data_IF_253965940673
#
_entry.id   IF_253965940673
#
_cell.length_a   1.000
_cell.length_b   1.000
_cell.length_c   1.000
_cell.angle_alpha   90.00
_cell.angle_beta   90.00
_cell.angle_gamma   90.00
#
_symmetry.space_group_name_H-M   'P 1'
#
loop_
_entity.id
_entity.type
_entity.pdbx_description
1 polymer ?
#
# COMPACT_ATOMS: atom_id res chain seq x y z
N UNK A 1 37.83 -16.02 2.69
CA UNK A 1 38.83 -17.12 3.48
C UNK A 1 37.82 -18.21 3.45
N UNK A 2 38.36 -19.88 3.29
CA UNK A 2 37.49 -21.12 3.25
C UNK A 2 37.05 -21.10 4.92
N UNK A 3 36.19 -21.54 4.73
CA UNK A 3 36.00 -22.17 6.11
C UNK A 3 36.70 -23.40 6.74
N UNK A 4 36.88 -23.28 7.92
CA UNK A 4 37.92 -24.59 8.21
C UNK A 4 37.29 -25.52 7.84
N UNK A 5 38.01 -26.58 7.46
CA UNK A 5 37.80 -28.14 6.88
C UNK A 5 37.75 -28.55 8.61
N UNK A 6 37.09 -28.57 9.14
CA UNK A 6 36.89 -29.39 10.99
C UNK A 6 36.15 -30.20 10.58
N UNK A 7 35.73 -31.39 11.57
CA UNK A 7 35.11 -32.37 12.04
C UNK A 7 33.73 -32.36 11.85
N UNK A 8 32.79 -31.25 11.86
CA UNK A 8 31.76 -30.49 12.11
C UNK A 8 31.06 -30.47 10.33
N UNK A 9 32.20 -30.32 9.62
CA UNK A 9 32.07 -30.37 7.76
C UNK A 9 31.77 -32.16 7.48
N UNK A 10 32.12 -32.85 8.31
CA UNK A 10 32.02 -34.62 7.49
C UNK A 10 30.70 -34.96 7.56
N UNK A 11 30.58 -35.16 6.27
CA UNK A 11 29.15 -36.50 5.90
C UNK A 11 29.52 -37.37 6.05
N UNK A 12 29.68 -38.37 6.79
CA UNK A 12 29.29 -39.77 7.17
C UNK A 12 28.23 -40.41 6.17
N UNK A 13 28.46 -41.41 5.02
CA UNK A 13 27.93 -42.56 4.74
C UNK A 13 28.00 -43.71 5.43
N UNK A 14 26.69 -44.13 6.26
CA UNK A 14 26.79 -45.49 6.64
C UNK A 14 26.64 -46.75 5.66
N UNK A 15 27.17 -48.02 5.90
CA UNK A 15 27.00 -48.86 4.89
C UNK A 15 25.65 -49.35 4.57
N UNK A 16 25.75 -49.13 3.21
CA UNK A 16 24.28 -48.93 2.13
C UNK A 16 23.51 -47.56 1.88
N UNK A 17 23.90 -46.54 2.93
CA UNK A 17 23.60 -45.36 2.38
C UNK A 17 24.33 -45.18 1.06
N UNK A 18 23.25 -44.87 0.10
CA UNK A 18 23.67 -43.68 -1.19
C UNK A 18 23.56 -42.27 -1.12
N UNK A 19 22.89 -41.49 0.05
CA UNK A 19 22.45 -40.11 -0.07
C UNK A 19 22.83 -39.83 1.91
N UNK A 20 23.15 -38.53 1.94
CA UNK A 20 23.88 -38.20 2.89
C UNK A 20 23.58 -36.45 3.21
N UNK A 21 22.78 -36.30 3.91
CA UNK A 21 22.40 -34.54 4.21
C UNK A 21 23.73 -33.51 4.70
N UNK A 22 24.14 -32.43 3.86
CA UNK A 22 24.58 -31.90 4.43
C UNK A 22 23.90 -30.56 4.57
N UNK A 23 23.42 -30.06 6.11
CA UNK A 23 22.60 -28.86 6.30
C UNK A 23 23.82 -27.48 6.38
N UNK A 24 23.35 -26.13 5.67
CA UNK A 24 23.77 -25.09 5.81
C UNK A 24 23.17 -24.32 6.59
N UNK A 25 23.16 -23.67 7.82
CA UNK A 25 22.50 -22.30 8.04
C UNK A 25 22.79 -20.94 7.68
N UNK A 26 21.60 -20.55 6.91
CA UNK A 26 21.85 -19.22 6.53
C UNK A 26 21.30 -17.88 7.65
N UNK A 27 21.96 -17.52 8.21
CA UNK A 27 21.58 -16.46 9.25
C UNK A 27 20.65 -15.37 8.39
N UNK A 28 19.44 -15.01 8.92
CA UNK A 28 18.71 -13.75 8.23
C UNK A 28 18.68 -12.82 8.89
N UNK A 29 18.89 -11.55 8.71
CA UNK A 29 18.96 -10.50 9.89
C UNK A 29 17.27 -9.34 9.23
N UNK A 30 17.63 -8.29 9.25
CA UNK A 30 16.98 -7.49 8.29
C UNK A 30 17.43 -6.05 7.63
N UNK A 31 18.45 -6.38 7.43
CA UNK A 31 19.54 -5.12 6.72
C UNK A 31 19.57 -5.91 4.96
N UNK A 32 19.38 -4.72 4.57
CA UNK A 32 19.38 -4.98 2.98
C UNK A 32 20.87 -5.32 2.39
N UNK A 33 20.95 -6.18 2.16
CA UNK A 33 22.19 -6.89 1.56
C UNK A 33 22.75 -6.88 -0.03
N UNK A 34 23.73 -6.84 -0.94
CA UNK A 34 23.89 -7.06 -1.69
C UNK A 34 23.99 -8.76 -1.95
N UNK A 35 23.75 -9.58 -3.17
CA UNK A 35 23.67 -10.62 -3.25
C UNK A 35 24.81 -10.99 -3.05
N UNK A 36 25.31 -12.36 -2.40
CA UNK A 36 26.11 -12.93 -2.18
C UNK A 36 26.22 -14.39 -2.34
N UNK A 37 27.43 -14.85 -2.75
CA UNK A 37 27.19 -16.35 -3.01
C UNK A 37 28.75 -16.44 -2.00
N UNK A 38 28.67 -18.10 -1.77
CA UNK A 38 29.87 -19.15 -1.38
C UNK A 38 29.79 -20.26 -1.88
N UNK A 39 30.78 -21.21 -2.10
CA UNK A 39 30.72 -22.41 -2.45
C UNK A 39 30.78 -23.57 -1.93
N UNK A 40 30.30 -24.81 -2.15
CA UNK A 40 30.63 -26.04 -1.13
C UNK A 40 31.56 -26.89 -2.14
N UNK A 41 32.46 -27.28 -1.53
CA UNK A 41 33.72 -27.78 -1.85
C UNK A 41 33.84 -29.12 -1.24
N UNK A 42 33.79 -30.65 -1.78
CA UNK A 42 34.00 -31.68 -1.39
C UNK A 42 35.54 -31.84 -1.20
N UNK A 43 35.99 -32.02 -0.08
CA UNK A 43 37.32 -32.24 0.02
C UNK A 43 37.43 -34.17 -0.60
N UNK A 44 38.97 -34.15 -0.04
CA UNK A 44 39.54 -35.77 -0.28
C UNK A 44 38.56 -36.69 0.76
N UNK A 45 37.61 -37.51 0.05
CA UNK A 45 37.38 -38.92 1.32
C UNK A 45 38.38 -39.35 2.36
N UNK A 46 37.48 -39.44 3.03
CA UNK A 46 38.30 -40.17 4.24
C UNK A 46 37.59 -41.92 4.66
N UNK A 47 38.38 -42.55 4.33
CA UNK A 47 37.56 -44.11 4.76
C UNK A 47 38.95 -45.14 4.73
N UNK A 48 38.09 -46.14 5.71
CA UNK A 48 38.79 -46.72 6.35
C UNK A 48 39.88 -48.04 5.32
N UNK A 49 39.11 -47.97 4.10
CA UNK A 49 39.45 -49.16 3.11
C UNK A 49 40.03 -48.03 1.77
N UNK A 50 41.60 -48.54 1.90
CA UNK A 50 42.27 -47.40 1.15
C UNK A 50 42.03 -47.94 -0.78
N UNK A 51 40.98 -46.35 -1.14
CA UNK A 51 41.02 -46.20 -2.55
C UNK A 51 39.54 -46.81 -3.00
N UNK A 52 38.80 -47.00 -2.34
CA UNK A 52 37.38 -46.82 -2.99
C UNK A 52 35.92 -46.04 -2.76
N UNK A 53 36.46 -44.71 -2.19
CA UNK A 53 35.91 -43.52 -2.78
C UNK A 53 36.59 -42.67 -3.53
N UNK A 54 35.82 -41.76 -4.19
CA UNK A 54 36.53 -40.82 -5.08
C UNK A 54 35.12 -39.46 -5.19
N UNK A 55 35.71 -38.35 -5.51
CA UNK A 55 34.36 -37.32 -5.93
C UNK A 55 34.73 -37.01 -7.34
N UNK A 56 33.31 -36.86 -7.98
CA UNK A 56 33.09 -37.57 -8.92
C UNK A 56 33.29 -35.64 -9.92
N UNK A 57 32.62 -35.51 -10.68
CA UNK A 57 32.92 -33.99 -11.50
C UNK A 57 32.44 -33.29 -11.04
N UNK A 58 30.97 -33.49 -10.38
CA UNK A 58 30.49 -32.57 -9.53
C UNK A 58 30.87 -31.94 -8.18
N UNK A 59 32.29 -32.09 -7.99
CA UNK A 59 33.22 -31.49 -6.91
C UNK A 59 32.78 -30.07 -6.28
N UNK A 60 31.89 -29.28 -6.65
CA UNK A 60 31.77 -27.90 -6.09
C UNK A 60 30.86 -27.66 -6.47
N UNK A 61 29.83 -26.73 -5.93
CA UNK A 61 28.10 -26.09 -5.55
C UNK A 61 28.72 -24.55 -5.35
N UNK A 62 28.08 -23.72 -6.08
CA UNK A 62 27.87 -22.57 -5.81
C UNK A 62 26.52 -21.99 -5.77
N UNK A 63 26.39 -21.78 -4.16
CA UNK A 63 25.17 -21.18 -3.38
C UNK A 63 25.43 -19.97 -3.37
N UNK A 64 23.66 -18.35 -4.38
CA UNK A 64 23.79 -17.54 -4.35
C UNK A 64 23.06 -17.24 -2.92
N UNK A 65 23.26 -16.26 -2.18
CA UNK A 65 22.03 -15.70 -1.04
C UNK A 65 21.60 -14.67 -2.13
N UNK A 66 20.02 -14.00 -1.55
CA UNK A 66 19.85 -13.01 -2.54
C UNK A 66 18.79 -12.61 -1.13
N UNK A 67 18.87 -11.11 -1.11
CA UNK A 67 18.44 -10.44 -0.03
C UNK A 67 17.42 -9.63 -0.40
N UNK A 68 16.52 -9.98 -1.65
CA UNK A 68 15.38 -8.81 -1.87
C UNK A 68 14.12 -8.42 -0.78
N UNK A 69 13.86 -9.38 -0.07
CA UNK A 69 13.00 -9.18 1.37
C UNK A 69 13.07 -8.13 1.82
N UNK A 70 14.25 -8.11 2.28
CA UNK A 70 14.58 -6.63 3.30
C UNK A 70 15.05 -5.59 2.54
N UNK A 71 14.65 -5.42 1.15
CA UNK A 71 14.78 -4.39 0.79
C UNK A 71 13.61 -2.99 1.16
N UNK A 72 14.45 -2.12 1.24
CA UNK A 72 13.83 -0.32 1.59
C UNK A 72 12.50 -0.62 1.01
N UNK A 73 11.48 0.04 0.85
CA UNK A 73 10.53 0.58 0.05
C UNK A 73 9.27 1.45 1.22
N UNK A 74 9.60 2.46 0.38
CA UNK A 74 8.55 3.92 0.68
C UNK A 74 7.33 3.95 -0.03
N UNK A 75 5.93 3.46 0.55
CA UNK A 75 4.47 4.00 -0.37
C UNK A 75 3.47 3.82 0.90
N UNK A 76 2.52 4.45 0.41
CA UNK A 76 0.84 4.76 0.89
C UNK A 76 0.34 2.84 1.11
N UNK A 77 0.15 2.84 2.20
CA UNK A 77 -0.65 1.26 2.63
C UNK A 77 -1.93 1.22 1.70
N UNK A 78 -2.57 1.86 1.03
CA UNK A 78 -3.57 1.97 0.04
C UNK A 78 -3.54 2.69 -1.09
N UNK A 79 -4.26 2.50 -1.90
CA UNK A 79 -4.23 3.71 -3.15
C UNK A 79 -5.08 4.34 -3.11
N UNK A 80 -6.01 3.98 -2.28
CA UNK A 80 -7.48 5.26 -2.03
C UNK A 80 -7.74 5.25 -0.56
N UNK A 81 -7.99 6.81 -0.37
CA UNK A 81 -8.44 6.86 1.00
C UNK A 81 -10.51 8.32 0.83
N UNK A 82 -11.00 7.75 1.64
CA UNK A 82 -12.07 8.66 2.04
C UNK A 82 -12.39 9.38 2.86
N UNK A 83 -12.76 10.88 3.01
CA UNK A 83 -13.08 11.57 4.12
C UNK A 83 -14.68 12.10 3.73
N UNK A 84 -14.57 12.90 4.80
CA UNK A 84 -16.25 13.13 4.68
C UNK A 84 -15.98 14.66 4.62
N UNK A 85 -16.52 15.70 4.12
CA UNK A 85 -16.53 17.00 4.69
C UNK A 85 -17.44 17.72 5.43
N UNK A 86 -16.74 18.60 6.44
CA UNK A 86 -17.30 19.27 6.98
C UNK A 86 -18.67 19.72 7.74
N UNK A 87 -19.21 19.25 8.30
CA UNK A 87 -20.98 20.00 8.54
C UNK A 87 -21.27 20.96 7.99
N UNK A 88 -20.21 22.15 8.70
CA UNK A 88 -20.77 23.29 8.67
C UNK A 88 -19.21 24.31 8.32
N UNK A 89 -19.37 25.55 8.18
CA UNK A 89 -17.97 26.33 7.89
C UNK A 89 -17.15 26.26 9.40
N UNK A 90 -17.51 26.67 10.26
CA UNK A 90 -16.86 26.28 11.99
C UNK A 90 -16.37 25.06 11.82
N UNK A 91 -16.77 23.77 11.33
CA UNK A 91 -16.28 22.68 11.65
C UNK A 91 -14.61 22.75 10.65
N UNK A 92 -13.91 21.63 11.15
CA UNK A 92 -12.72 21.01 10.25
C UNK A 92 -12.28 19.87 10.64
N UNK A 93 -12.55 19.11 9.41
CA UNK A 93 -12.34 18.05 9.13
C UNK A 93 -10.49 17.64 8.84
N UNK A 94 -10.23 16.91 9.37
CA UNK A 94 -8.60 16.40 8.78
C UNK A 94 -8.90 14.98 8.72
N UNK A 95 -8.02 14.92 7.53
CA UNK A 95 -7.86 13.57 6.76
C UNK A 95 -6.75 13.45 7.22
N UNK A 96 -5.84 12.24 7.46
CA UNK A 96 -4.32 11.71 7.96
C UNK A 96 -3.93 10.38 7.53
N UNK A 97 -2.86 11.13 6.45
CA UNK A 97 -2.40 10.14 5.63
C UNK A 97 -1.09 9.17 5.42
N UNK A 98 -1.08 7.96 6.33
CA UNK A 98 0.51 7.34 6.33
C UNK A 98 0.87 7.09 5.26
N UNK A 99 2.34 7.37 5.43
CA UNK A 99 3.41 7.02 4.25
C UNK A 99 4.36 6.04 5.37
N UNK A 100 3.88 4.81 4.94
CA UNK A 100 5.28 3.90 5.54
C UNK A 100 6.18 3.11 5.14
N UNK A 101 7.07 2.84 5.89
CA UNK A 101 8.35 2.46 5.22
C UNK A 101 8.31 0.65 5.79
N UNK A 102 8.97 0.13 4.89
CA UNK A 102 8.85 -1.56 4.68
C UNK A 102 10.45 -1.60 4.23
N UNK A 103 10.82 -3.13 5.27
CA UNK A 103 12.40 -3.50 5.15
C UNK A 103 12.88 -3.10 6.08
N UNK A 104 14.82 -2.70 5.16
CA UNK A 104 15.89 -1.99 6.09
C UNK A 104 15.43 -0.49 6.20
N UNK A 105 15.22 -0.28 7.30
CA UNK A 105 15.25 0.69 8.23
C UNK A 105 16.46 1.70 8.84
N UNK A 106 17.79 0.67 8.54
CA UNK A 106 18.64 1.07 8.86
C UNK A 106 19.53 2.65 8.30
N UNK A 107 19.17 2.77 7.25
CA UNK A 107 19.92 4.33 6.66
C UNK A 107 18.57 4.82 6.59
N UNK A 108 19.08 6.30 6.21
CA UNK A 108 18.17 7.33 6.32
C UNK A 108 17.50 7.77 4.84
N UNK A 109 15.78 8.15 4.70
CA UNK A 109 15.64 8.27 3.37
C UNK A 109 14.75 9.50 3.12
N UNK A 110 14.61 10.05 2.21
CA UNK A 110 13.86 11.57 2.01
C UNK A 110 12.82 11.38 1.01
N UNK A 111 11.40 12.08 1.26
CA UNK A 111 10.42 11.98 -0.10
C UNK A 111 10.22 12.87 -0.12
N UNK A 112 9.18 13.35 -1.15
CA UNK A 112 8.32 14.42 -0.88
C UNK A 112 7.37 14.25 -0.94
N UNK A 113 6.03 14.30 0.22
CA UNK A 113 4.84 14.63 -0.07
C UNK A 113 4.02 15.95 -0.89
N UNK A 114 3.41 15.64 -1.78
CA UNK A 114 2.44 16.76 -2.09
C UNK A 114 0.92 16.28 -2.79
N UNK A 115 -0.04 17.23 -2.44
CA UNK A 115 -1.02 17.45 -3.37
C UNK A 115 -1.17 17.49 -4.47
N UNK A 116 -2.35 17.21 -5.40
CA UNK A 116 -2.62 17.47 -6.78
C UNK A 116 -4.03 17.46 -6.92
N UNK A 117 -4.61 18.69 -7.57
CA UNK A 117 -5.76 18.68 -7.34
C UNK A 117 -6.54 17.52 -8.92
N UNK A 118 -7.68 17.13 -8.41
CA UNK A 118 -8.36 16.71 -9.25
C UNK A 118 -9.29 16.88 -9.69
N UNK A 119 -10.80 16.59 -9.79
CA UNK A 119 -12.42 17.86 -9.82
C UNK A 119 -12.34 18.50 -8.43
N UNK A 120 -11.55 18.23 -7.17
CA UNK A 120 -11.56 18.64 -5.86
C UNK A 120 -9.97 19.79 -6.08
N UNK A 121 -10.53 20.74 -5.91
CA UNK A 121 -9.75 22.04 -5.92
C UNK A 121 -8.53 23.01 -4.74
N UNK A 122 -7.43 23.36 -4.94
CA UNK A 122 -6.82 23.40 -3.71
C UNK A 122 -7.27 24.65 -3.31
N UNK A 123 -7.41 24.90 -1.72
CA UNK A 123 -8.29 26.14 -1.29
C UNK A 123 -9.70 26.46 -1.65
N UNK A 124 -10.22 25.77 -2.42
CA UNK A 124 -11.35 25.63 -2.44
C UNK A 124 -11.82 24.37 -1.38
N UNK A 125 -11.51 23.32 -1.83
CA UNK A 125 -12.09 21.99 -1.28
C UNK A 125 -11.29 21.10 0.12
N UNK A 126 -9.60 21.62 -0.01
CA UNK A 126 -8.81 21.13 0.76
C UNK A 126 -7.94 22.34 0.73
N UNK A 127 -6.72 22.03 1.90
CA UNK A 127 -5.78 23.22 2.18
C UNK A 127 -4.78 22.25 1.61
N UNK A 128 -3.72 22.57 0.33
CA UNK A 128 -2.50 22.13 -0.43
C UNK A 128 -1.47 21.77 0.99
N UNK A 129 -1.19 20.56 0.28
CA UNK A 129 0.01 20.16 1.25
C UNK A 129 1.67 19.97 0.38
N UNK A 130 2.89 20.31 0.76
CA UNK A 130 3.92 19.94 0.56
C UNK A 130 4.78 20.00 1.25
N UNK A 131 5.61 18.77 1.98
CA UNK A 131 6.19 18.60 2.53
C UNK A 131 7.18 17.29 2.48
N UNK A 132 8.70 17.31 3.02
CA UNK A 132 9.46 17.02 3.07
C UNK A 132 9.45 15.92 4.47
N UNK A 133 9.18 14.41 4.19
CA UNK A 133 9.56 13.46 5.06
C UNK A 133 10.40 12.61 4.99
N UNK A 134 11.48 13.09 6.23
CA UNK A 134 12.37 12.45 6.05
C UNK A 134 12.64 11.14 6.97
N UNK A 135 12.20 9.67 7.00
CA UNK A 135 12.41 8.71 7.60
C UNK A 135 14.25 8.79 7.95
N UNK A 136 14.38 8.94 9.00
CA UNK A 136 15.73 8.57 9.86
C UNK A 136 15.64 6.86 9.96
N UNK A 137 16.87 6.57 10.37
CA UNK A 137 17.09 5.32 11.10
C UNK A 137 15.95 4.76 11.87
N UNK A 138 15.51 3.36 11.62
CA UNK A 138 14.04 3.03 12.67
C UNK A 138 13.49 3.95 12.93
N UNK A 139 12.74 4.51 11.74
CA UNK A 139 11.64 5.78 11.76
C UNK A 139 11.16 4.69 10.23
N UNK A 140 9.69 4.18 10.27
CA UNK A 140 9.13 3.52 9.57
C UNK A 140 7.71 3.89 9.03
N UNK A 141 7.20 4.74 9.94
CA UNK A 141 6.13 5.70 9.41
C UNK A 141 6.28 7.67 9.64
N UNK A 142 5.44 8.03 8.62
CA UNK A 142 5.18 9.62 8.68
C UNK A 142 3.57 9.24 8.66
N UNK A 143 2.85 10.68 9.15
CA UNK A 143 1.65 11.01 8.66
C UNK A 143 1.16 12.12 8.59
N UNK A 144 0.73 12.22 7.11
CA UNK A 144 0.38 13.86 6.43
C UNK A 144 -0.97 14.23 7.09
N UNK A 145 -1.04 15.19 7.86
CA UNK A 145 -2.68 15.70 7.98
C UNK A 145 -2.95 16.88 6.69
N UNK A 146 -3.96 16.60 6.42
CA UNK A 146 -4.61 17.87 5.00
C UNK A 146 -5.93 17.83 5.38
N UNK A 147 -6.19 19.33 5.58
CA UNK A 147 -6.95 19.71 6.04
C UNK A 147 -8.03 19.92 5.30
N UNK A 148 -9.47 19.43 5.41
CA UNK A 148 -10.49 19.59 3.86
C UNK A 148 -11.54 20.51 4.55
N UNK A 149 -11.75 21.62 3.63
CA UNK A 149 -12.65 22.48 3.63
C UNK A 149 -14.27 22.30 3.24
N UNK A 150 -15.11 23.50 4.28
CA UNK A 150 -16.27 23.26 3.90
C UNK A 150 -16.77 24.23 2.79
N UNK A 151 -17.92 23.55 1.87
CA UNK A 151 -18.73 24.18 1.13
C UNK A 151 -20.28 24.00 0.95
N UNK A 152 -21.04 25.50 0.52
CA UNK A 152 -22.30 24.82 0.75
C UNK A 152 -22.45 24.30 -0.85
N UNK A 153 -21.91 23.93 -1.70
CA UNK A 153 -22.01 23.63 -3.01
C UNK A 153 -22.80 22.36 -3.21
N UNK A 154 -23.62 21.70 -3.34
CA UNK A 154 -23.77 19.89 -3.82
C UNK A 154 -23.27 19.61 -4.79
N UNK A 155 -22.41 18.94 -4.92
CA UNK A 155 -21.74 18.61 -5.40
C UNK A 155 -21.39 16.61 -6.15
N UNK A 156 -20.89 16.16 -6.90
CA UNK A 156 -21.01 15.01 -6.84
C UNK A 156 -19.84 14.18 -5.87
N UNK A 157 -19.24 13.24 -6.03
CA UNK A 157 -18.19 12.83 -5.00
C UNK A 157 -16.86 13.65 -6.23
N UNK A 158 -16.06 14.04 -4.88
CA UNK A 158 -15.42 14.42 -4.95
C UNK A 158 -13.68 13.86 -5.00
N UNK A 159 -12.37 14.56 -5.95
CA UNK A 159 -11.54 13.75 -5.47
C UNK A 159 -10.34 14.70 -5.59
N UNK A 160 -8.86 14.30 -5.28
CA UNK A 160 -8.12 14.97 -5.45
C UNK A 160 -6.65 13.61 -5.18
N UNK A 161 -5.66 14.08 -5.54
CA UNK A 161 -4.22 13.07 -5.43
C UNK A 161 -4.00 13.50 -4.64
N UNK A 162 -2.70 12.55 -3.97
CA UNK A 162 -1.69 12.75 -2.95
C UNK A 162 -0.64 12.25 -3.88
N UNK A 163 0.34 12.52 -4.03
CA UNK A 163 1.67 11.56 -4.50
C UNK A 163 3.00 12.00 -3.47
N UNK A 164 4.02 11.16 -3.76
CA UNK A 164 5.83 11.04 -3.02
C UNK A 164 6.06 10.60 -4.15
N UNK A 165 7.26 11.74 -3.83
CA UNK A 165 8.39 12.04 -4.92
C UNK A 165 9.70 11.24 -4.07
N UNK A 166 10.45 10.99 -4.77
CA UNK A 166 11.82 10.77 -4.68
C UNK A 166 12.71 12.23 -4.04
N UNK A 167 13.34 11.97 -2.44
CA UNK A 167 14.15 13.57 -2.64
C UNK A 167 15.72 13.54 -2.65
N UNK A 168 16.31 14.03 -2.17
CA UNK A 168 18.13 14.07 -2.39
C UNK A 168 18.09 12.96 -0.98
N UNK A 169 19.46 12.64 -1.58
CA UNK A 169 19.71 11.10 -0.59
C UNK A 169 18.48 9.77 -0.38
N UNK A 170 17.85 9.57 -1.45
CA UNK A 170 16.99 8.59 -1.04
C UNK A 170 17.76 6.89 -1.25
N UNK A 171 17.47 6.00 -0.41
CA UNK A 171 18.22 5.12 -0.22
C UNK A 171 16.91 3.57 -0.89
N UNK A 172 15.75 3.82 -0.08
CA UNK A 172 14.50 3.28 -0.42
C UNK A 172 14.07 3.21 -1.68
N UNK A 173 13.42 2.30 -2.16
CA UNK A 173 12.98 2.45 -3.16
C UNK A 173 11.10 3.12 -3.16
N UNK A 174 10.21 3.21 -3.82
CA UNK A 174 9.31 3.48 -4.41
C UNK A 174 8.00 2.46 -4.23
N UNK A 175 6.95 2.17 -3.50
CA UNK A 175 5.73 1.10 -3.70
C UNK A 175 4.79 2.06 -4.36
N UNK A 176 3.86 1.86 -3.60
CA UNK A 176 2.89 2.72 -4.28
C UNK A 176 2.72 4.38 -3.67
N UNK A 177 3.39 4.93 -4.82
CA UNK A 177 3.26 6.37 -4.51
C UNK A 177 2.43 7.35 -4.91
N UNK A 178 1.31 7.02 -5.08
CA UNK A 178 -0.12 7.86 -5.56
C UNK A 178 -1.00 7.36 -4.76
N UNK A 179 -2.16 8.02 -4.44
CA UNK A 179 -3.25 7.30 -3.21
C UNK A 179 -4.19 8.84 -4.04
N UNK A 180 -5.39 8.39 -3.97
CA UNK A 180 -6.76 9.41 -4.43
C UNK A 180 -7.15 8.93 -3.02
N UNK A 181 -7.42 10.40 -2.89
CA UNK A 181 -8.44 10.94 -1.52
C UNK A 181 -9.83 11.18 -2.36
N UNK A 182 -10.91 11.09 -1.68
CA UNK A 182 -12.45 10.84 -2.33
C UNK A 182 -12.98 11.98 -1.04
N UNK A 183 -13.08 12.80 -1.27
CA UNK A 183 -14.55 13.69 -0.17
C UNK A 183 -16.04 13.36 -0.62
N UNK A 184 -16.41 12.89 0.32
CA UNK A 184 -18.09 12.56 0.85
C UNK A 184 -18.60 13.78 1.37
N UNK A 185 -19.79 14.56 0.42
CA UNK A 185 -20.56 15.39 0.96
C UNK A 185 -21.12 14.97 2.33
N UNK A 186 -21.48 15.57 3.09
CA UNK A 186 -22.64 15.41 4.56
C UNK A 186 -24.03 15.55 3.71
N UNK A 187 -24.61 14.06 4.32
CA UNK A 187 -26.02 14.12 3.73
C UNK A 187 -26.96 14.86 4.81
N UNK A 188 -26.88 16.42 4.49
CA UNK A 188 -27.83 17.15 4.58
C UNK A 188 -28.87 15.90 4.31
N UNK A 189 -30.06 15.57 4.92
CA UNK A 189 -31.05 15.10 5.13
C UNK A 189 -32.09 16.04 3.99
N UNK A 190 -32.32 16.02 2.93
CA UNK A 190 -33.27 16.55 1.97
C UNK A 190 -34.67 15.80 2.35
N UNK A 191 -35.44 16.60 2.84
CA UNK A 191 -36.63 15.95 3.29
C UNK A 191 -37.28 15.73 1.41
N UNK A 192 -37.43 14.66 1.22
CA UNK A 192 -37.90 14.50 0.34
C UNK A 192 -39.39 14.17 0.08
N UNK A 193 -39.85 14.98 0.09
CA UNK A 193 -41.64 15.33 0.26
C UNK A 193 -42.07 15.28 -1.41
N UNK A 194 -42.34 14.12 -1.89
CA UNK A 194 -42.91 13.65 -3.21
C UNK A 194 -43.75 14.83 -3.37
N UNK A 195 -44.23 15.29 -4.73
CA UNK A 195 -45.17 15.91 -4.47
C UNK A 195 -46.61 15.58 -4.72
N UNK A 196 -47.00 16.28 -3.93
CA UNK A 196 -48.57 15.59 -3.36
C UNK A 196 -49.29 14.69 -4.21
N UNK A 197 -50.06 13.37 -3.67
CA UNK A 197 -51.04 12.51 -4.42
C UNK A 197 -51.55 13.04 -5.48
N UNK A 198 -50.84 12.67 -6.95
CA UNK A 198 -51.78 13.14 -8.38
C UNK A 198 -53.29 13.07 -8.04
N UNK A 199 -53.74 14.39 -8.57
CA UNK A 199 -55.15 14.48 -8.57
C UNK A 199 -55.82 14.13 -9.55
N UNK A 200 -56.54 13.19 -9.54
CA UNK A 200 -57.45 12.72 -11.10
C UNK A 200 -58.63 13.68 -10.93
N UNK A 201 -59.05 14.42 -12.23
CA UNK A 201 -59.85 15.70 -12.51
C UNK A 201 -60.28 14.37 -13.64
N UNK A 202 -62.12 14.87 -14.07
CA UNK A 202 -62.46 14.54 -15.43
C UNK A 202 -62.20 15.44 -16.49
N UNK A 203 -62.25 14.75 -17.72
CA UNK A 203 -61.77 15.17 -18.73
C UNK A 203 -62.50 16.63 -19.04
N UNK A 204 -63.99 16.38 -18.51
CA UNK A 204 -64.80 17.77 -18.57
C UNK A 204 -64.21 18.80 -17.97
N UNK A 205 -62.97 18.70 -16.53
CA UNK A 205 -62.91 19.71 -15.98
C UNK A 205 -61.62 20.31 -16.48
N UNK A 206 -60.90 19.68 -17.49
CA UNK A 206 -59.69 20.19 -17.90
C UNK A 206 -59.16 21.56 -17.96
N UNK A 207 -60.14 22.36 -18.43
CA UNK A 207 -59.68 23.94 -18.40
C UNK A 207 -59.73 24.77 -17.20
N UNK A 208 -60.70 23.88 -16.16
CA UNK A 208 -61.14 24.85 -14.97
C UNK A 208 -60.77 23.68 -13.95
N UNK A 209 -59.49 23.41 -13.63
CA UNK A 209 -58.69 22.93 -12.55
C UNK A 209 -58.79 23.44 -11.20
N UNK A 210 -59.10 23.88 -10.93
CA UNK A 210 -59.31 24.85 -10.04
C UNK A 210 -61.02 25.00 -9.00
N UNK A 211 -61.77 24.66 -10.02
CA UNK A 211 -63.38 24.06 -9.51
C UNK A 211 -63.46 22.53 -9.31
N UNK A 212 -62.71 21.82 -10.05
CA UNK A 212 -62.68 20.83 -10.06
C UNK A 212 -62.71 19.57 -9.06
N UNK A 213 -63.75 18.89 -8.32
CA UNK A 213 -64.07 18.06 -7.35
C UNK A 213 -63.27 16.73 -7.70
N UNK A 214 -62.20 15.99 -6.89
CA UNK A 214 -61.36 15.09 -6.48
C UNK A 214 -62.24 13.70 -7.04
N UNK A 215 -62.94 13.82 -7.00
CA UNK A 215 -63.79 12.41 -7.45
C UNK A 215 -64.02 12.43 -8.95
N UNK A 216 -63.63 11.90 -10.34
CA UNK A 216 -64.09 12.08 -11.27
C UNK A 216 -65.97 10.93 -11.30
N UNK A 217 -66.37 11.53 -11.98
CA UNK A 217 -67.79 10.88 -12.38
C UNK A 217 -67.42 9.51 -12.97
N UNK A 218 -67.93 8.60 -13.07
CA UNK A 218 -67.89 8.04 -13.56
C UNK A 218 -68.64 7.86 -15.16
N UNK A 219 -67.65 8.18 -15.84
CA UNK A 219 -68.79 7.91 -17.57
C UNK A 219 -69.61 6.31 -17.62
N UNK A 220 -70.27 6.81 -18.58
CA UNK A 220 -71.49 5.79 -18.84
C UNK A 220 -69.94 4.83 -20.19
#
# INVERSE_FOLDING_TARGET
AERPNTDASIVRFEPGQTEARCAVVIEDDAIHEEPEQFRLVLGSPISDIAGEARVGDKSETLIKINDDADRSIIEFPTTTFEVTEPATEDNVTIIRIPVIRKGDTTKTSSVRFFTKDGNARSSEDYNPVSKELLFEPGVDEHVVEIEILYDDEKEIRESFTVRIDPDVNMEAQLGNHKAIIYINQQRILADVTFPSVPSVISLLDYDDMAGATGQPSPGY
#
